data_IF_909204113144
#
_entry.id   IF_909204113144
#
_cell.length_a   1.000
_cell.length_b   1.000
_cell.length_c   1.000
_cell.angle_alpha   90.00
_cell.angle_beta   90.00
_cell.angle_gamma   90.00
#
_symmetry.space_group_name_H-M   'P 1'
#
loop_
_entity.id
_entity.type
_entity.pdbx_description
1 polymer ?
#
# COMPACT_ATOMS: atom_id res chain seq x y z
N UNK A 1 10.81 0.85 -2.23
CA UNK A 1 12.14 1.90 -2.78
C UNK A 1 10.82 3.20 -1.81
N UNK A 2 9.57 3.31 -2.17
CA UNK A 2 8.86 4.19 -1.86
C UNK A 2 8.51 4.31 0.08
N UNK A 3 8.70 3.01 0.39
CA UNK A 3 8.71 3.17 1.54
C UNK A 3 9.93 2.91 2.02
N UNK A 4 11.07 3.46 1.99
CA UNK A 4 12.09 3.29 2.37
C UNK A 4 12.16 4.81 2.23
N UNK A 5 11.71 5.30 1.24
CA UNK A 5 11.30 7.21 0.99
C UNK A 5 10.59 7.40 2.45
N UNK A 6 9.65 6.75 2.77
CA UNK A 6 9.22 7.29 3.77
C UNK A 6 9.63 7.01 5.15
N UNK A 7 10.22 5.71 5.29
CA UNK A 7 11.23 5.48 6.43
C UNK A 7 12.28 6.33 7.23
N UNK A 8 12.82 6.99 5.70
CA UNK A 8 14.24 7.03 5.87
C UNK A 8 14.76 8.40 4.74
N UNK A 9 14.24 9.56 5.25
CA UNK A 9 15.04 10.48 4.23
C UNK A 9 16.77 10.67 5.32
N UNK A 10 17.07 9.97 6.60
CA UNK A 10 18.20 10.20 6.73
C UNK A 10 19.18 9.06 5.76
N UNK A 11 18.87 7.74 6.00
CA UNK A 11 19.95 7.06 5.38
C UNK A 11 19.81 7.22 3.64
N UNK A 12 18.68 7.68 2.98
CA UNK A 12 18.77 7.90 1.76
C UNK A 12 19.88 8.76 0.97
N UNK A 13 20.67 9.36 2.53
CA UNK A 13 21.92 10.19 2.23
C UNK A 13 22.45 9.41 1.99
N UNK A 14 22.83 8.44 2.23
CA UNK A 14 24.14 7.49 2.73
C UNK A 14 24.41 6.38 1.57
N UNK A 15 23.06 6.39 1.04
CA UNK A 15 22.89 5.29 0.21
C UNK A 15 23.45 5.99 -1.19
N UNK A 16 22.81 6.60 -1.90
CA UNK A 16 23.49 7.51 -3.29
C UNK A 16 24.71 8.26 -3.25
N UNK A 17 26.05 7.52 -3.09
CA UNK A 17 27.29 8.21 -3.87
C UNK A 17 27.29 8.57 -4.95
N UNK A 18 26.83 8.42 -6.20
CA UNK A 18 27.12 8.49 -7.74
C UNK A 18 26.57 9.28 -7.74
N UNK A 19 26.80 10.40 -9.08
CA UNK A 19 25.78 10.99 -9.56
C UNK A 19 27.17 10.44 -10.93
N UNK A 20 25.77 9.89 -11.67
CA UNK A 20 25.96 9.02 -12.86
C UNK A 20 26.09 10.49 -14.23
N UNK A 21 27.20 11.14 -14.79
CA UNK A 21 27.17 12.04 -15.35
C UNK A 21 27.33 11.29 -17.04
N UNK A 22 25.68 11.57 -17.71
CA UNK A 22 26.09 10.69 -19.29
C UNK A 22 26.71 11.97 -19.92
N UNK A 23 26.52 13.27 -19.92
CA UNK A 23 27.47 13.76 -20.67
C UNK A 23 29.16 13.14 -21.19
N UNK A 24 29.94 12.61 -19.71
CA UNK A 24 31.05 11.74 -20.02
C UNK A 24 31.06 10.77 -21.03
N UNK A 25 30.25 10.56 -21.29
CA UNK A 25 30.06 9.11 -21.69
C UNK A 25 29.76 9.40 -23.69
N UNK A 26 29.41 10.43 -24.32
CA UNK A 26 29.18 10.52 -25.24
C UNK A 26 30.24 11.22 -26.05
N UNK A 27 31.34 12.09 -25.30
CA UNK A 27 32.42 12.97 -25.86
C UNK A 27 33.26 11.71 -26.48
N UNK A 28 33.73 10.60 -26.17
CA UNK A 28 34.10 9.86 -26.80
C UNK A 28 34.23 9.36 -28.13
N UNK A 29 34.12 9.79 -29.33
CA UNK A 29 33.82 9.21 -30.75
C UNK A 29 35.34 8.23 -31.24
N UNK A 30 34.82 6.63 -30.39
CA UNK A 30 35.07 5.54 -31.41
C UNK A 30 33.75 4.18 -31.12
N UNK A 31 33.24 4.02 -32.11
CA UNK A 31 32.13 3.14 -32.23
C UNK A 31 32.36 1.85 -32.22
N UNK A 32 33.34 1.41 -30.58
CA UNK A 32 32.95 -0.03 -30.40
C UNK A 32 32.61 -0.38 -29.26
N UNK A 33 32.37 0.33 -28.15
CA UNK A 33 31.82 -0.17 -27.29
C UNK A 33 30.53 0.58 -26.26
N UNK A 34 29.83 0.99 -27.38
CA UNK A 34 28.23 1.30 -26.69
C UNK A 34 27.38 0.28 -26.14
N UNK A 35 27.64 -0.29 -25.82
CA UNK A 35 26.66 -1.69 -26.29
C UNK A 35 26.22 -2.31 -24.63
N UNK A 36 27.21 -1.28 -23.72
CA UNK A 36 26.99 -2.06 -22.18
C UNK A 36 27.40 -1.56 -21.09
N UNK A 37 27.05 -0.15 -21.09
CA UNK A 37 26.95 0.82 -20.09
C UNK A 37 25.59 0.76 -19.39
N UNK A 38 24.83 -0.50 -18.95
CA UNK A 38 23.49 -0.25 -18.18
C UNK A 38 23.66 0.57 -16.93
N UNK A 39 23.20 1.24 -16.91
CA UNK A 39 22.94 1.66 -15.03
C UNK A 39 23.02 0.67 -13.93
N UNK A 40 23.95 0.91 -12.93
CA UNK A 40 24.04 0.18 -11.99
C UNK A 40 22.59 0.16 -11.34
N UNK A 41 22.24 -1.44 -10.76
CA UNK A 41 21.11 -1.65 -9.98
C UNK A 41 21.26 -2.42 -8.73
N UNK A 42 20.41 -1.88 -7.66
CA UNK A 42 20.44 -2.71 -6.64
C UNK A 42 19.19 -3.95 -6.81
N UNK A 43 19.59 -5.09 -6.75
CA UNK A 43 18.64 -6.42 -6.76
C UNK A 43 17.59 -6.08 -6.40
N UNK A 44 17.10 -5.22 -5.49
CA UNK A 44 15.56 -4.67 -4.39
C UNK A 44 15.68 -3.27 -4.85
N UNK A 45 16.47 -2.58 -4.98
CA UNK A 45 16.52 -1.11 -4.39
C UNK A 45 16.58 -0.24 -5.70
N UNK A 46 15.73 -0.50 -7.11
CA UNK A 46 15.92 -0.26 -8.31
C UNK A 46 17.57 0.42 -8.98
N UNK A 47 17.57 1.92 -8.97
CA UNK A 47 18.84 2.69 -9.41
C UNK A 47 19.66 2.83 -8.47
N UNK A 48 21.13 2.93 -8.67
CA UNK A 48 21.91 3.51 -7.55
C UNK A 48 22.35 4.68 -7.83
N UNK A 49 21.93 5.47 -9.33
CA UNK A 49 21.72 6.83 -9.34
C UNK A 49 20.24 7.57 -9.25
N UNK A 50 20.59 8.76 -8.39
CA UNK A 50 19.01 9.19 -8.25
C UNK A 50 18.05 10.00 -9.02
N UNK A 51 19.29 10.65 -9.55
CA UNK A 51 18.79 11.69 -11.24
C UNK A 51 17.53 10.24 -11.83
N UNK A 52 18.35 9.47 -12.43
CA UNK A 52 17.68 8.22 -13.00
C UNK A 52 16.52 7.98 -12.15
N UNK A 53 16.59 7.44 -11.12
CA UNK A 53 15.37 6.98 -10.13
C UNK A 53 14.70 7.95 -10.28
N UNK A 54 14.72 8.98 -10.14
CA UNK A 54 14.02 10.17 -10.08
C UNK A 54 12.84 10.44 -11.73
N UNK A 55 13.71 10.29 -12.55
CA UNK A 55 12.96 10.38 -14.11
C UNK A 55 11.90 8.79 -14.34
N UNK A 56 12.82 8.05 -13.92
CA UNK A 56 12.54 6.33 -13.70
C UNK A 56 10.99 6.55 -13.31
N UNK A 57 10.94 7.01 -11.95
CA UNK A 57 9.48 7.31 -11.32
C UNK A 57 8.62 8.39 -11.23
N UNK A 58 8.95 9.68 -12.89
CA UNK A 58 8.52 10.63 -13.29
C UNK A 58 7.89 9.72 -14.27
N UNK A 59 8.78 8.98 -15.10
CA UNK A 59 7.49 8.30 -16.26
C UNK A 59 6.77 6.98 -15.80
N UNK A 60 7.28 6.67 -14.87
CA UNK A 60 6.47 5.39 -14.38
C UNK A 60 4.91 6.01 -14.17
N UNK A 61 4.91 7.22 -13.18
CA UNK A 61 4.04 7.43 -12.13
C UNK A 61 2.51 7.82 -13.56
N UNK A 62 3.20 8.40 -14.89
CA UNK A 62 2.43 9.19 -15.98
C UNK A 62 2.36 7.85 -16.68
N UNK A 63 3.26 6.89 -17.18
CA UNK A 63 2.85 6.01 -17.87
C UNK A 63 1.89 4.77 -17.50
N UNK A 64 1.70 4.67 -16.15
CA UNK A 64 1.07 3.65 -15.11
C UNK A 64 -0.53 4.40 -14.54
N UNK A 65 -0.51 5.41 -14.97
CA UNK A 65 -1.73 6.07 -14.30
C UNK A 65 -3.46 5.32 -14.35
N UNK A 66 -3.33 4.51 -15.74
CA UNK A 66 -4.74 3.98 -15.46
C UNK A 66 -4.65 2.75 -14.77
N UNK A 67 -3.25 2.14 -14.67
CA UNK A 67 -3.11 1.13 -14.12
C UNK A 67 -3.46 1.23 -12.18
N UNK A 68 -2.80 2.33 -11.86
CA UNK A 68 -2.72 2.76 -10.56
C UNK A 68 -4.46 3.04 -10.51
N UNK A 69 -5.48 3.48 -11.05
CA UNK A 69 -6.81 4.04 -10.96
C UNK A 69 -7.75 2.71 -10.66
N UNK A 70 -7.19 1.77 -11.71
CA UNK A 70 -7.64 -0.01 -11.86
C UNK A 70 -7.72 -0.38 -11.02
N UNK A 71 -5.94 -0.22 -10.17
CA UNK A 71 -6.13 -0.80 -9.23
C UNK A 71 -6.44 -0.30 -7.78
N UNK A 72 -6.78 0.71 -7.58
CA UNK A 72 -8.13 1.44 -6.79
C UNK A 72 -9.32 0.92 -6.85
N UNK A 73 -10.05 0.88 -8.12
CA UNK A 73 -11.11 0.48 -8.18
C UNK A 73 -11.43 -0.78 -7.91
N UNK A 74 -10.20 -1.60 -8.24
CA UNK A 74 -10.27 -3.34 -8.00
C UNK A 74 -10.12 -3.47 -6.11
N UNK A 75 -9.33 -2.41 -5.58
CA UNK A 75 -9.06 -2.88 -4.51
C UNK A 75 -10.21 -2.19 -3.63
N UNK A 76 -11.10 -1.16 -3.79
CA UNK A 76 -12.01 -0.59 -2.97
C UNK A 76 -13.41 -1.82 -3.48
N UNK A 77 -13.58 -2.48 -4.24
CA UNK A 77 -14.76 -3.53 -4.78
C UNK A 77 -14.56 -4.72 -4.00
N UNK A 78 -13.06 -5.04 -4.16
CA UNK A 78 -12.69 -6.33 -3.37
C UNK A 78 -13.28 -6.15 -1.65
N UNK A 79 -12.45 -4.99 -1.43
CA UNK A 79 -13.13 -4.44 0.10
C UNK A 79 -14.25 -4.91 0.77
N UNK A 80 -15.33 -3.88 -0.40
CA UNK A 80 -16.30 -3.63 -0.29
C UNK A 80 -17.11 -4.89 -0.50
N UNK A 81 -16.87 -5.69 -1.14
CA UNK A 81 -17.30 -7.10 -1.17
C UNK A 81 -17.46 -7.73 0.65
N UNK A 82 -16.08 -7.81 1.01
CA UNK A 82 -15.80 -8.24 2.41
C UNK A 82 -16.58 -7.47 3.28
N UNK A 83 -16.59 -6.47 3.17
CA UNK A 83 -17.72 -5.76 4.59
C UNK A 83 -18.83 -5.72 3.58
N UNK A 84 -19.38 -6.09 3.09
CA UNK A 84 -20.91 -6.86 3.11
C UNK A 84 -21.15 -7.49 4.12
N UNK A 85 -20.74 -8.73 3.88
CA UNK A 85 -20.35 -9.77 5.14
C UNK A 85 -20.60 -9.32 6.22
N UNK A 86 -19.64 -8.49 6.76
CA UNK A 86 -19.44 -7.90 8.08
C UNK A 86 -20.97 -6.46 8.64
N UNK A 87 -21.57 -6.09 7.76
CA UNK A 87 -22.81 -5.51 7.85
C UNK A 87 -24.06 -5.91 7.69
N UNK A 88 -23.59 -7.75 7.17
CA UNK A 88 -24.95 -7.92 7.13
C UNK A 88 -25.17 -8.30 8.75
N UNK A 89 -23.59 -9.25 9.58
CA UNK A 89 -23.86 -9.55 10.60
C UNK A 89 -23.88 -8.91 12.14
N UNK A 90 -23.50 -7.59 11.16
CA UNK A 90 -23.58 -6.39 12.81
C UNK A 90 -25.38 -6.79 12.62
N UNK A 91 -25.74 -6.05 11.55
CA UNK A 91 -27.65 -5.86 11.36
C UNK A 91 -28.13 -7.17 12.25
N UNK A 92 -27.75 -8.24 11.94
CA UNK A 92 -28.36 -9.39 12.50
C UNK A 92 -28.06 -9.63 13.73
N UNK A 93 -26.71 -9.06 14.67
CA UNK A 93 -26.21 -9.18 15.83
C UNK A 93 -27.15 -7.86 16.48
N UNK A 94 -27.35 -7.08 15.76
CA UNK A 94 -28.35 -5.73 16.80
C UNK A 94 -29.65 -6.47 17.04
N UNK A 95 -30.41 -7.24 15.99
CA UNK A 95 -31.69 -7.85 15.95
C UNK A 95 -32.04 -8.70 17.09
N UNK A 96 -30.79 -9.61 17.01
CA UNK A 96 -30.54 -10.60 17.64
C UNK A 96 -30.17 -11.06 18.97
N UNK A 97 -29.64 -9.69 19.85
CA UNK A 97 -28.90 -9.43 21.10
C UNK A 97 -27.69 -10.15 21.35
N UNK A 98 -26.97 -11.08 19.93
CA UNK A 98 -25.85 -11.50 20.08
C UNK A 98 -24.65 -10.81 20.82
N UNK A 99 -24.22 -11.60 22.15
CA UNK A 99 -23.49 -10.63 22.98
C UNK A 99 -22.24 -10.12 22.68
N UNK A 100 -21.96 -9.76 21.68
CA UNK A 100 -20.51 -9.33 21.24
C UNK A 100 -21.26 -7.65 20.75
N UNK A 101 -21.83 -6.79 21.10
CA UNK A 101 -22.08 -5.59 20.31
C UNK A 101 -21.11 -4.90 20.45
N UNK A 102 -19.94 -4.80 21.79
CA UNK A 102 -18.95 -3.56 21.66
C UNK A 102 -18.01 -4.38 20.78
N UNK A 103 -17.80 -5.73 20.57
CA UNK A 103 -16.74 -5.70 19.30
C UNK A 103 -17.21 -5.76 18.27
N UNK A 104 -18.27 -5.83 17.86
CA UNK A 104 -18.75 -5.74 16.77
C UNK A 104 -18.64 -4.62 15.95
N UNK A 105 -19.13 -3.03 17.14
CA UNK A 105 -18.84 -1.79 16.93
C UNK A 105 -16.94 -1.31 16.67
N UNK A 106 -16.29 -1.67 17.31
CA UNK A 106 -15.54 -1.43 17.09
C UNK A 106 -14.53 -2.40 16.39
N UNK A 107 -14.72 -3.35 15.57
CA UNK A 107 -14.37 -3.67 14.34
C UNK A 107 -14.84 -3.77 13.16
N UNK A 108 -16.02 -3.25 13.07
CA UNK A 108 -16.83 -2.02 12.25
C UNK A 108 -16.47 -0.77 12.13
N UNK A 109 -16.15 -0.53 12.63
CA UNK A 109 -15.19 1.09 12.87
C UNK A 109 -14.31 1.21 12.00
N UNK A 110 -13.35 0.36 12.73
CA UNK A 110 -12.02 0.25 11.66
C UNK A 110 -12.05 -0.67 10.35
N UNK A 111 -12.99 -0.78 9.78
CA UNK A 111 -13.45 -1.30 8.62
C UNK A 111 -13.87 0.07 7.53
N UNK A 112 -14.68 0.43 8.24
CA UNK A 112 -15.37 2.23 7.33
C UNK A 112 -14.04 2.80 7.62
N UNK A 113 -13.37 2.94 8.74
CA UNK A 113 -12.14 3.85 8.69
C UNK A 113 -11.13 3.05 7.09
N UNK A 114 -10.99 1.79 7.18
CA UNK A 114 -9.99 1.49 6.34
C UNK A 114 -11.07 2.22 5.04
N UNK A 115 -11.82 2.05 4.24
CA UNK A 115 -12.17 1.76 3.45
C UNK A 115 -12.46 3.61 2.70
N UNK A 116 -12.65 4.70 3.92
CA UNK A 116 -12.75 5.79 3.86
C UNK A 116 -11.18 6.10 3.38
N UNK A 117 -10.17 4.99 4.09
CA UNK A 117 -8.51 5.98 3.72
C UNK A 117 -8.69 5.67 2.18
N UNK A 118 -8.86 4.58 1.74
CA UNK A 118 -9.00 3.94 0.02
C UNK A 118 -9.58 5.09 -0.91
N UNK A 119 -10.65 5.76 -0.16
CA UNK A 119 -11.41 6.29 -1.27
C UNK A 119 -10.79 7.94 -1.01
N UNK A 120 -10.59 8.19 -0.04
CA UNK A 120 -9.87 9.44 -0.04
C UNK A 120 -8.45 9.21 -0.60
N UNK A 121 -7.02 8.17 -0.48
CA UNK A 121 -6.32 7.69 -1.63
C UNK A 121 -6.99 7.91 -3.26
N UNK A 122 -7.84 7.51 -3.61
CA UNK A 122 -8.11 7.72 -4.94
C UNK A 122 -8.62 9.41 -4.88
N UNK A 123 -9.23 9.32 -4.25
CA UNK A 123 -9.52 11.38 -4.35
C UNK A 123 -8.18 12.12 -4.85
N UNK A 124 -7.68 11.90 -3.79
CA UNK A 124 -6.02 12.52 -3.85
C UNK A 124 -5.39 12.32 -4.90
N UNK A 125 -5.28 10.70 -5.35
CA UNK A 125 -4.77 10.26 -6.67
C UNK A 125 -5.22 11.25 -7.94
N UNK A 126 -6.58 11.19 -8.00
CA UNK A 126 -7.62 11.81 -8.80
C UNK A 126 -7.12 13.73 -9.35
N UNK A 127 -7.14 14.29 -7.85
CA UNK A 127 -6.75 15.68 -7.36
C UNK A 127 -5.31 16.12 -8.38
N UNK A 128 -4.27 15.26 -7.85
CA UNK A 128 -3.09 15.04 -8.39
C UNK A 128 -3.17 15.15 -9.77
N UNK A 129 -3.63 14.19 -10.54
CA UNK A 129 -3.60 13.82 -12.03
C UNK A 129 -4.35 15.13 -12.75
N UNK A 130 -5.45 15.50 -11.82
CA UNK A 130 -6.29 16.90 -12.64
C UNK A 130 -5.34 18.04 -12.68
N UNK A 131 -4.69 18.29 -11.36
CA UNK A 131 -3.68 19.69 -11.38
C UNK A 131 -2.80 19.25 -11.89
N UNK A 132 -2.64 20.77 -13.01
CA UNK A 132 -1.61 20.85 -13.93
C UNK A 132 -0.56 21.45 -13.54
N UNK A 133 -0.42 22.03 -12.72
CA UNK A 133 0.69 22.94 -11.78
C UNK A 133 1.41 22.32 -11.10
N UNK A 134 1.26 20.93 -10.77
CA UNK A 134 2.24 19.77 -9.55
C UNK A 134 3.26 19.33 -10.50
N UNK A 135 4.52 19.91 -10.63
CA UNK A 135 5.77 19.39 -11.72
C UNK A 135 5.96 18.04 -11.47
N UNK A 136 5.86 17.38 -10.36
CA UNK A 136 6.31 16.33 -9.95
C UNK A 136 4.88 15.35 -9.86
N UNK A 137 4.47 14.61 -11.18
CA UNK A 137 3.28 13.07 -10.89
C UNK A 137 3.75 12.48 -9.77
N UNK A 138 5.31 12.06 -9.38
CA UNK A 138 5.42 11.16 -7.96
C UNK A 138 4.93 11.35 -6.93
N UNK A 139 4.34 12.01 -6.33
CA UNK A 139 3.93 12.23 -5.22
C UNK A 139 2.82 11.04 -5.40
N UNK A 140 1.89 10.76 -6.31
CA UNK A 140 0.91 10.17 -6.31
C UNK A 140 1.20 8.63 -6.00
N UNK A 141 2.49 8.52 -6.48
CA UNK A 141 3.44 7.16 -5.81
C UNK A 141 3.40 6.69 -4.41
N UNK A 142 4.04 7.90 -3.66
CA UNK A 142 4.10 8.45 -2.30
C UNK A 142 2.19 7.89 -1.51
N UNK A 143 1.20 8.73 -2.44
CA UNK A 143 0.38 8.67 -1.68
C UNK A 143 -0.49 7.56 -1.70
N UNK A 144 -0.52 6.78 -2.85
CA UNK A 144 -0.71 5.57 -3.22
C UNK A 144 0.12 4.68 -2.07
N UNK A 145 1.68 4.73 -1.62
CA UNK A 145 1.83 3.64 -0.97
C UNK A 145 1.81 3.75 0.64
N UNK A 146 1.46 5.34 1.09
CA UNK A 146 0.91 5.66 2.24
C UNK A 146 -0.49 4.94 2.66
N UNK A 147 -1.63 4.99 1.47
CA UNK A 147 -2.51 4.67 1.47
C UNK A 147 -2.77 3.07 1.54
N UNK A 148 -2.04 2.18 1.29
CA UNK A 148 -1.79 0.46 1.20
C UNK A 148 -1.25 0.46 2.33
N UNK A 149 -0.42 1.53 3.10
CA UNK A 149 0.61 0.91 4.08
C UNK A 149 -0.61 1.10 5.39
N UNK A 150 -1.27 2.42 5.49
CA UNK A 150 -2.30 2.33 6.20
C UNK A 150 -3.65 1.70 6.72
N UNK A 151 -3.89 1.12 5.25
CA UNK A 151 -5.12 0.03 5.06
C UNK A 151 -4.31 -1.12 5.52
N UNK A 152 -2.99 -1.57 5.48
CA UNK A 152 -2.24 -2.60 6.61
C UNK A 152 -2.04 -2.76 7.90
N UNK A 153 -1.94 -1.55 8.57
CA UNK A 153 -2.04 -1.56 9.79
C UNK A 153 -3.93 -1.14 10.22
N UNK A 154 -4.62 -1.18 9.71
CA UNK A 154 -6.01 -1.00 9.77
C UNK A 154 -6.56 -2.54 10.06
N UNK A 155 -6.12 -3.21 8.61
CA UNK A 155 -6.28 -4.68 8.64
C UNK A 155 -5.54 -5.46 9.78
N UNK A 156 -3.95 -5.11 9.87
CA UNK A 156 -3.08 -6.09 10.70
C UNK A 156 -4.17 -5.48 12.40
N UNK A 157 -4.60 -5.03 12.45
CA UNK A 157 -5.01 -4.02 13.87
C UNK A 157 -6.13 -4.85 14.21
N UNK A 158 -7.31 -4.89 13.27
CA UNK A 158 -8.67 -5.39 13.44
C UNK A 158 -7.74 -7.15 13.34
N UNK A 159 -7.27 -7.90 12.43
CA UNK A 159 -6.84 -9.14 12.36
C UNK A 159 -6.33 -9.65 14.23
N UNK A 160 -5.33 -8.72 14.58
CA UNK A 160 -5.08 -9.25 16.21
C UNK A 160 -5.97 -9.28 17.23
N UNK A 161 -6.80 -8.25 16.96
CA UNK A 161 -8.11 -7.82 17.82
C UNK A 161 -9.16 -9.09 17.76
N UNK A 162 -9.10 -9.46 16.63
CA UNK A 162 -10.19 -10.87 16.03
C UNK A 162 -9.49 -12.11 16.97
N UNK A 163 -7.96 -12.21 16.89
CA UNK A 163 -7.69 -13.13 17.26
C UNK A 163 -7.84 -13.37 18.87
N UNK A 164 -7.34 -11.72 19.62
CA UNK A 164 -7.24 -12.00 21.05
C UNK A 164 -8.95 -11.98 21.34
N UNK A 165 -10.02 -11.82 21.01
CA UNK A 165 -11.19 -12.19 20.98
C UNK A 165 -11.96 -13.58 20.46
N UNK A 166 -10.77 -14.08 19.64
CA UNK A 166 -11.28 -15.60 19.55
C UNK A 166 -10.62 -16.68 20.68
N UNK A 167 -11.47 -17.14 21.46
CA UNK A 167 -12.04 -17.79 22.12
C UNK A 167 -10.55 -19.51 21.86
N UNK A 168 -9.50 -18.84 22.39
CA UNK A 168 -8.73 -20.02 22.21
C UNK A 168 -9.08 -21.10 23.13
N UNK A 169 -10.02 -22.11 22.90
CA UNK A 169 -10.37 -23.21 23.43
C UNK A 169 -9.09 -23.81 23.51
N UNK A 170 -8.48 -23.55 24.66
CA UNK A 170 -7.65 -25.09 25.34
C UNK A 170 -8.44 -24.70 26.76
N UNK A 171 -10.36 -25.36 26.88
CA UNK A 171 -11.11 -25.52 27.44
C UNK A 171 -11.05 -27.32 27.53
N UNK A 172 -9.56 -27.99 28.12
CA UNK A 172 -9.58 -29.59 27.36
C UNK A 172 -10.83 -30.71 28.42
N UNK A 173 -11.67 -29.80 29.18
CA UNK A 173 -12.29 -30.87 30.36
C UNK A 173 -13.62 -30.69 30.04
N UNK A 174 -14.05 -30.77 28.73
CA UNK A 174 -15.74 -30.74 28.54
C UNK A 174 -15.52 -32.53 28.47
N UNK A 175 -16.25 -33.28 29.05
CA UNK A 175 -16.47 -34.57 29.18
C UNK A 175 -17.40 -34.77 28.31
N UNK A 176 -17.39 -35.96 27.09
CA UNK A 176 -18.02 -36.52 26.16
C UNK A 176 -18.70 -36.74 26.81
N UNK A 177 -20.24 -36.13 27.07
CA UNK A 177 -21.25 -36.84 27.23
C UNK A 177 -22.27 -36.95 26.12
N UNK A 178 -22.40 -38.33 26.16
CA UNK A 178 -23.09 -39.33 24.41
C UNK A 178 -24.20 -39.21 25.28
N UNK A 179 -25.08 -38.22 23.74
CA UNK A 179 -26.28 -38.31 24.30
C UNK A 179 -26.70 -39.30 23.10
N UNK A 180 -27.45 -40.59 23.84
CA UNK A 180 -28.11 -41.53 23.21
C UNK A 180 -29.48 -41.41 22.61
#
# INVERSE_FOLDING_TARGET
MVLLDLLDVAFRRCLHKEDFKFEKHDLGGSGSCLNSASPSKYFVLGFKDRNLEDEYLRDLALTNRNKILVGYVVSILTYFSSWTSELYFFILGDKYGFVGAKFNNTVFSLSVCALAVFVLGLVACLLIYRNKSLPSKKVVLHVTIAVYFAFMLFTGGKLSKTIAAAPFGMNQDQPIGWVV
#
